data_IF_095056115018
#
_entry.id   IF_095056115018
#
_cell.length_a   1.000
_cell.length_b   1.000
_cell.length_c   1.000
_cell.angle_alpha   90.00
_cell.angle_beta   90.00
_cell.angle_gamma   90.00
#
_symmetry.space_group_name_H-M   'P 1'
#
loop_
_entity.id
_entity.type
_entity.pdbx_description
1 polymer ?
#
# COMPACT_ATOMS: atom_id res chain seq x y z
N UNK A 1 15.14 -9.16 24.99
CA UNK A 1 14.21 -9.03 25.50
C UNK A 1 13.02 -9.70 26.14
N UNK A 2 13.15 -9.52 27.65
CA UNK A 2 12.47 -10.87 28.63
C UNK A 2 11.44 -10.03 29.13
N UNK A 3 10.35 -10.91 29.14
CA UNK A 3 9.00 -10.09 29.34
C UNK A 3 8.58 -11.13 30.86
N UNK A 4 8.81 -10.60 32.00
CA UNK A 4 7.62 -10.73 33.05
C UNK A 4 6.68 -10.55 33.52
N UNK A 5 6.36 -11.32 34.88
CA UNK A 5 4.43 -10.75 35.13
C UNK A 5 4.63 -9.03 35.21
N UNK A 6 5.12 -8.38 35.78
CA UNK A 6 5.09 -7.13 35.88
C UNK A 6 6.36 -5.91 35.43
N UNK A 7 7.31 -6.84 34.95
CA UNK A 7 8.57 -5.82 34.40
C UNK A 7 9.11 -6.68 33.39
N UNK A 8 9.61 -5.67 32.22
CA UNK A 8 10.14 -5.51 31.08
C UNK A 8 11.54 -5.40 31.12
N UNK A 9 13.09 -6.39 30.71
CA UNK A 9 14.04 -6.41 31.07
C UNK A 9 14.19 -6.29 29.53
N UNK A 10 15.28 -5.57 29.58
CA UNK A 10 15.71 -4.73 27.98
C UNK A 10 17.10 -5.86 27.86
N UNK A 11 18.16 -5.66 26.74
CA UNK A 11 19.08 -6.06 26.12
C UNK A 11 20.11 -4.85 26.72
N UNK A 12 19.50 -3.76 26.97
CA UNK A 12 20.43 -2.75 28.04
C UNK A 12 20.93 -3.14 29.67
N UNK A 13 19.87 -4.23 29.64
CA UNK A 13 19.50 -4.71 31.31
C UNK A 13 18.81 -3.68 31.91
N UNK A 14 18.50 -2.42 31.36
CA UNK A 14 17.37 -1.68 31.80
C UNK A 14 15.85 -2.67 32.17
N UNK A 15 15.34 -2.65 33.46
CA UNK A 15 13.68 -2.97 33.67
C UNK A 15 12.98 -2.12 33.89
N UNK A 16 12.09 -2.49 32.71
CA UNK A 16 10.80 -1.83 32.77
C UNK A 16 9.73 -1.74 33.84
N UNK A 17 9.14 -1.58 34.66
CA UNK A 17 7.86 -1.70 35.52
C UNK A 17 6.43 -1.73 34.42
N UNK A 18 5.63 -2.11 34.84
CA UNK A 18 4.50 -1.90 33.97
C UNK A 18 3.65 -2.80 34.98
N UNK A 19 2.26 -1.81 34.74
CA UNK A 19 0.61 -2.73 34.87
C UNK A 19 0.20 -3.38 33.51
N UNK A 20 -0.10 -2.94 32.13
CA UNK A 20 -0.13 -3.30 31.06
C UNK A 20 1.12 -3.06 30.08
N UNK A 21 1.15 -4.20 29.29
CA UNK A 21 1.81 -4.09 28.11
C UNK A 21 1.27 -4.27 26.54
N UNK A 22 1.30 -3.56 25.84
CA UNK A 22 0.59 -3.35 24.79
C UNK A 22 1.61 -4.23 23.28
N UNK A 23 1.74 -5.21 22.86
CA UNK A 23 2.21 -5.71 21.63
C UNK A 23 1.63 -5.59 20.38
N UNK A 24 2.10 -4.60 19.51
CA UNK A 24 1.84 -4.07 18.15
C UNK A 24 3.19 -4.38 17.61
N UNK A 25 3.37 -5.29 17.40
CA UNK A 25 4.92 -5.92 16.25
C UNK A 25 4.87 -6.51 15.36
N UNK A 26 3.53 -5.72 14.48
CA UNK A 26 3.07 -6.30 13.01
C UNK A 26 2.49 -7.83 13.26
N UNK A 27 2.43 -8.43 11.82
CA UNK A 27 2.46 -10.00 11.22
C UNK A 27 3.34 -10.14 10.73
N UNK A 28 3.11 -11.76 10.55
CA UNK A 28 3.89 -12.52 9.97
C UNK A 28 3.26 -13.55 8.86
N UNK A 29 3.33 -13.46 7.67
CA UNK A 29 2.83 -14.31 6.98
C UNK A 29 2.91 -16.01 7.24
N UNK A 30 1.56 -16.84 7.50
CA UNK A 30 1.74 -18.24 7.54
C UNK A 30 1.76 -18.81 6.54
N UNK A 31 2.88 -18.91 5.97
CA UNK A 31 3.59 -19.73 4.87
C UNK A 31 3.71 -21.29 5.25
N UNK A 32 3.08 -21.91 6.40
CA UNK A 32 3.65 -22.81 6.77
C UNK A 32 3.18 -24.44 5.85
N UNK A 33 1.83 -24.06 5.25
CA UNK A 33 1.13 -24.98 4.32
C UNK A 33 1.85 -25.10 2.69
N UNK A 34 2.72 -24.32 2.50
CA UNK A 34 3.93 -24.69 1.39
C UNK A 34 5.04 -24.82 1.37
N UNK A 35 5.41 -24.69 2.48
CA UNK A 35 7.07 -25.21 3.13
C UNK A 35 7.52 -26.40 1.92
N UNK A 36 8.53 -26.72 1.18
CA UNK A 36 9.02 -27.41 0.66
C UNK A 36 7.90 -27.13 -0.71
N UNK A 37 7.11 -26.93 -1.15
CA UNK A 37 5.58 -27.25 -1.87
C UNK A 37 6.31 -26.02 -3.06
N UNK A 38 6.54 -25.02 -2.52
CA UNK A 38 6.45 -23.41 -3.35
C UNK A 38 7.64 -22.74 -2.64
N UNK A 39 8.19 -21.70 -3.50
CA UNK A 39 8.95 -20.70 -3.22
C UNK A 39 8.68 -20.07 -2.06
N UNK A 40 9.51 -19.43 -0.91
CA UNK A 40 9.23 -19.24 0.31
C UNK A 40 10.12 -17.86 0.54
N UNK A 41 9.74 -16.56 0.98
CA UNK A 41 11.17 -15.55 1.38
C UNK A 41 10.34 -15.05 2.59
N UNK A 42 9.97 -14.16 2.87
CA UNK A 42 9.15 -13.12 3.84
C UNK A 42 7.55 -13.40 3.80
N UNK A 43 7.13 -14.08 2.61
CA UNK A 43 5.73 -14.66 2.12
C UNK A 43 6.00 -15.55 1.18
N UNK A 44 4.95 -16.19 0.45
CA UNK A 44 4.58 -16.90 -0.60
C UNK A 44 5.45 -16.01 -1.85
N UNK A 45 6.53 -16.37 -2.75
CA UNK A 45 6.51 -15.52 -3.89
C UNK A 45 5.23 -16.19 -4.68
N UNK A 46 5.09 -14.80 -5.74
CA UNK A 46 3.73 -15.35 -6.48
C UNK A 46 4.27 -13.99 -7.92
N UNK A 47 3.95 -14.74 -9.53
CA UNK A 47 4.00 -14.11 -10.64
C UNK A 47 2.86 -12.50 -10.01
N UNK A 48 2.97 -11.71 -11.05
CA UNK A 48 1.83 -10.53 -10.85
C UNK A 48 0.53 -11.47 -11.39
N UNK A 49 0.43 -12.46 -11.54
CA UNK A 49 -1.04 -12.94 -11.95
C UNK A 49 -1.28 -14.39 -10.72
N UNK A 50 -0.68 -13.76 -9.68
CA UNK A 50 -0.82 -14.81 -8.02
C UNK A 50 -0.36 -16.19 -8.02
N UNK A 51 0.16 -16.58 -9.28
CA UNK A 51 0.80 -18.01 -9.65
C UNK A 51 1.89 -18.04 -8.43
N UNK A 52 2.40 -19.23 -7.72
CA UNK A 52 3.01 -19.38 -7.15
C UNK A 52 4.34 -19.88 -8.24
N UNK A 53 5.21 -20.82 -7.27
CA UNK A 53 6.31 -21.32 -8.10
C UNK A 53 6.26 -23.14 -8.61
N UNK A 54 4.99 -23.78 -7.57
CA UNK A 54 4.44 -24.73 -7.69
C UNK A 54 3.30 -24.53 -8.39
N UNK A 55 2.87 -25.77 -9.41
CA UNK A 55 2.22 -25.38 -10.22
C UNK A 55 0.79 -26.12 -10.07
N UNK A 56 -0.45 -24.93 -10.63
CA UNK A 56 -1.81 -25.33 -10.06
C UNK A 56 -1.59 -24.88 -9.15
N UNK A 57 -0.98 -24.03 -8.11
CA UNK A 57 -0.75 -23.60 -6.84
C UNK A 57 -1.21 -21.76 -7.02
N UNK A 58 -2.21 -21.37 -6.21
CA UNK A 58 -2.18 -19.81 -6.61
C UNK A 58 -2.23 -19.21 -4.69
N UNK A 59 -1.55 -17.77 -5.03
CA UNK A 59 -1.69 -17.51 -3.12
C UNK A 59 -2.47 -15.96 -3.65
N UNK A 60 -2.94 -15.78 -2.91
CA UNK A 60 -3.35 -14.43 -2.58
C UNK A 60 -3.12 -13.61 -0.85
N UNK A 61 -3.04 -12.51 -0.41
CA UNK A 61 -3.70 -12.19 0.29
C UNK A 61 -2.57 -11.87 1.52
N UNK A 62 -2.50 -12.06 2.97
CA UNK A 62 -1.53 -11.28 3.51
C UNK A 62 -0.16 -12.46 4.03
N UNK A 63 -0.41 -13.63 3.47
CA UNK A 63 0.30 -14.57 3.33
C UNK A 63 1.16 -14.67 2.45
N UNK A 64 1.32 -14.16 0.86
CA UNK A 64 2.21 -13.75 0.15
C UNK A 64 3.07 -12.44 -0.14
N UNK A 65 4.34 -12.73 -0.48
CA UNK A 65 5.20 -11.49 -1.00
C UNK A 65 4.80 -10.69 -2.21
N UNK A 66 5.16 -9.74 -3.00
CA UNK A 66 4.87 -8.56 -4.22
C UNK A 66 5.12 -7.52 -4.17
N UNK A 67 5.55 -7.01 -5.37
CA UNK A 67 6.48 -5.76 -5.79
C UNK A 67 5.34 -4.41 -5.44
N UNK A 68 6.21 -3.66 -4.46
CA UNK A 68 5.47 -2.12 -4.93
C UNK A 68 6.11 -1.70 -5.74
N UNK A 69 4.93 -1.54 -6.33
CA UNK A 69 5.06 -0.15 -7.38
C UNK A 69 6.07 1.02 -7.57
N UNK A 70 5.58 1.39 -6.02
CA UNK A 70 6.07 2.50 -5.79
C UNK A 70 7.54 3.12 -5.65
N UNK A 71 8.31 1.76 -5.04
CA UNK A 71 9.60 1.74 -5.44
C UNK A 71 10.27 0.27 -5.90
N UNK A 72 9.56 -0.45 -6.33
CA UNK A 72 9.76 -1.47 -7.36
C UNK A 72 10.04 -2.81 -6.27
N UNK A 73 10.55 -2.80 -4.82
CA UNK A 73 10.89 -3.91 -3.88
C UNK A 73 9.95 -4.79 -3.62
N UNK A 74 9.84 -5.98 -3.64
CA UNK A 74 9.36 -7.09 -2.97
C UNK A 74 8.93 -7.59 -1.70
N UNK A 75 8.04 -7.13 -1.08
CA UNK A 75 7.77 -6.90 0.20
C UNK A 75 6.26 -7.75 0.75
N UNK A 76 6.14 -8.23 2.31
CA UNK A 76 5.02 -8.74 2.39
C UNK A 76 3.86 -7.04 2.76
N UNK A 77 2.97 -7.45 2.13
CA UNK A 77 1.67 -6.12 2.14
C UNK A 77 0.51 -6.59 2.83
N UNK A 78 0.64 -6.82 3.92
CA UNK A 78 -0.72 -7.43 4.51
C UNK A 78 -1.29 -6.26 5.10
N UNK A 79 -2.30 -5.91 3.69
CA UNK A 79 -3.20 -4.75 3.57
C UNK A 79 -4.36 -5.39 3.36
N UNK A 80 -6.01 -5.45 3.50
CA UNK A 80 -7.32 -5.14 3.28
C UNK A 80 -7.32 -5.06 1.39
N UNK A 81 -7.11 -3.74 1.19
CA UNK A 81 -7.08 -3.51 0.15
C UNK A 81 -6.34 -4.43 -1.47
N UNK A 82 -5.15 -4.74 -0.79
CA UNK A 82 -4.20 -5.39 -1.82
C UNK A 82 -4.93 -6.56 -1.54
N UNK A 83 -5.51 -7.42 -0.52
CA UNK A 83 -5.67 -8.86 -0.58
C UNK A 83 -6.47 -9.18 -1.29
N UNK A 84 -7.62 -7.88 -1.28
CA UNK A 84 -8.73 -7.91 -2.48
C UNK A 84 -8.92 -8.03 -3.47
N UNK A 85 -7.67 -7.13 -3.94
CA UNK A 85 -7.33 -7.07 -5.63
C UNK A 85 -6.24 -8.34 -5.93
N UNK A 86 -6.11 -8.99 -5.23
CA UNK A 86 -4.99 -9.83 -4.79
C UNK A 86 -6.15 -11.59 -4.93
N UNK A 87 -6.95 -11.68 -4.37
CA UNK A 87 -8.02 -12.69 -4.50
C UNK A 87 -8.57 -12.41 -5.83
N UNK A 88 -9.00 -11.76 -5.99
CA UNK A 88 -10.09 -11.11 -7.45
C UNK A 88 -8.53 -11.62 -8.18
N UNK A 89 -8.12 -11.25 -8.37
CA UNK A 89 -7.18 -11.76 -9.64
C UNK A 89 -6.49 -13.12 -9.23
N UNK A 90 -6.36 -13.91 -8.00
CA UNK A 90 -6.16 -15.23 -8.45
C UNK A 90 -7.34 -15.89 -8.54
N UNK A 91 -8.61 -15.42 -7.74
CA UNK A 91 -9.75 -15.95 -8.38
C UNK A 91 -10.11 -16.13 -10.26
N UNK A 92 -9.89 -15.14 -11.26
CA UNK A 92 -9.82 -15.03 -11.96
C UNK A 92 -9.03 -15.94 -13.04
N UNK A 93 -7.77 -16.12 -12.45
CA UNK A 93 -6.79 -16.78 -13.11
C UNK A 93 -7.17 -18.38 -13.06
N UNK A 94 -7.26 -18.89 -11.98
CA UNK A 94 -7.89 -19.97 -11.55
C UNK A 94 -8.96 -20.50 -12.10
N UNK A 95 -9.66 -19.42 -12.88
CA UNK A 95 -10.92 -19.97 -13.64
C UNK A 95 -10.29 -19.99 -14.96
N UNK A 96 -9.05 -20.13 -15.52
CA UNK A 96 -8.63 -19.42 -17.01
C UNK A 96 -8.72 -18.94 -17.54
N UNK A 97 -8.65 -17.62 -16.83
CA UNK A 97 -8.59 -15.94 -17.35
C UNK A 97 -6.97 -15.72 -17.35
N UNK A 98 -7.04 -14.37 -17.28
CA UNK A 98 -5.33 -13.48 -17.66
C UNK A 98 -5.37 -12.32 -17.06
N UNK A 99 -5.34 -12.22 -15.45
CA UNK A 99 -5.45 -11.21 -14.90
C UNK A 99 -4.41 -10.33 -14.18
N UNK A 100 -3.68 -9.53 -13.89
CA UNK A 100 -3.25 -9.21 -13.43
C UNK A 100 -3.01 -8.16 -12.41
N UNK A 101 -2.68 -8.09 -11.53
CA UNK A 101 -2.42 -7.26 -9.76
C UNK A 101 -1.00 -6.20 -9.69
N UNK A 102 -0.30 -6.49 -10.59
CA UNK A 102 0.94 -5.18 -10.79
C UNK A 102 0.45 -3.75 -10.46
N UNK A 103 -0.28 -3.77 -9.30
CA UNK A 103 -0.93 -1.94 -8.63
C UNK A 103 -0.84 -2.53 -7.14
N UNK A 104 0.06 -3.04 -6.35
CA UNK A 104 -0.02 -2.91 -5.07
C UNK A 104 0.95 -1.95 -4.39
N UNK A 105 0.58 -1.07 -3.43
CA UNK A 105 1.43 -0.03 -2.72
C UNK A 105 1.38 -0.12 -0.96
N UNK A 106 1.94 -0.23 -0.37
CA UNK A 106 1.86 0.35 1.02
C UNK A 106 1.02 1.31 1.26
N UNK A 107 -0.28 1.33 1.68
CA UNK A 107 -0.95 2.03 1.95
C UNK A 107 -1.72 2.23 3.81
N UNK A 108 -2.14 3.14 4.40
CA UNK A 108 -2.83 2.92 5.89
C UNK A 108 -4.02 4.04 5.54
N UNK A 109 -4.98 3.96 6.32
CA UNK A 109 -5.86 4.50 6.69
C UNK A 109 -6.07 4.65 8.08
N UNK A 110 -6.36 5.53 9.03
CA UNK A 110 -6.72 5.67 10.24
C UNK A 110 -7.53 6.89 10.54
N UNK A 111 -8.58 6.26 11.27
CA UNK A 111 -9.49 7.50 12.31
C UNK A 111 -9.11 7.69 13.38
N UNK A 112 -8.93 8.61 14.42
CA UNK A 112 -8.27 8.60 15.84
C UNK A 112 -8.87 9.91 16.25
N UNK A 113 -9.78 9.92 17.26
CA UNK A 113 -10.81 10.87 18.05
C UNK A 113 -10.67 12.02 17.07
N UNK A 114 -11.59 11.62 15.74
CA UNK A 114 -11.86 12.81 14.53
C UNK A 114 -10.70 13.49 13.92
N UNK A 115 -9.45 12.96 13.76
CA UNK A 115 -8.62 13.04 13.20
C UNK A 115 -8.07 12.13 12.26
N UNK A 116 -8.33 12.16 10.79
CA UNK A 116 -8.11 10.93 10.04
C UNK A 116 -6.97 11.64 9.09
N UNK A 117 -6.34 10.79 8.90
CA UNK A 117 -4.99 10.20 8.37
C UNK A 117 -5.25 9.31 7.74
N UNK A 118 -4.09 9.72 6.09
CA UNK A 118 -4.06 8.42 4.79
C UNK A 118 -2.51 8.72 4.63
N UNK A 119 -2.07 7.81 4.81
CA UNK A 119 -0.82 7.62 4.11
C UNK A 119 -0.49 6.39 3.04
N UNK A 120 0.07 6.68 1.89
CA UNK A 120 0.92 5.77 0.89
C UNK A 120 1.29 5.99 0.00
N UNK A 121 2.43 5.04 -0.26
CA UNK A 121 3.55 4.84 -1.17
C UNK A 121 4.69 5.07 -0.76
N UNK A 122 6.01 5.93 -1.05
CA UNK A 122 7.00 5.65 -0.75
C UNK A 122 7.46 7.02 -0.80
N UNK A 123 8.05 7.85 0.63
CA UNK A 123 8.34 9.05 1.14
C UNK A 123 9.70 9.32 0.38
N UNK A 124 9.76 9.25 -0.99
CA UNK A 124 11.17 9.69 -1.62
C UNK A 124 10.99 10.65 -3.03
N UNK A 125 11.76 11.41 -3.34
CA UNK A 125 11.91 12.72 -4.31
C UNK A 125 11.13 14.05 -4.18
N UNK A 126 11.11 14.72 -4.64
CA UNK A 126 10.99 15.89 -4.75
C UNK A 126 9.72 16.04 -3.79
N UNK A 127 9.27 17.34 -2.97
CA UNK A 127 8.27 17.17 -2.10
C UNK A 127 7.09 18.23 -2.17
N UNK A 128 6.24 18.35 -2.41
CA UNK A 128 5.52 19.18 -2.38
C UNK A 128 4.92 18.93 -0.53
N UNK A 129 4.80 20.45 -0.36
CA UNK A 129 4.12 20.20 1.46
C UNK A 129 3.17 21.51 1.32
N UNK A 130 2.21 21.03 1.85
CA UNK A 130 0.80 22.63 2.46
C UNK A 130 0.71 21.78 3.92
N UNK A 131 0.33 23.24 4.68
CA UNK A 131 0.48 22.88 6.36
C UNK A 131 -0.56 24.50 6.71
N UNK A 132 -1.48 23.63 7.04
CA UNK A 132 -2.69 24.80 8.37
C UNK A 132 -2.35 24.26 9.66
N UNK A 133 -3.29 24.97 10.32
CA UNK A 133 -3.56 24.68 11.95
C UNK A 133 -4.44 23.12 12.20
N UNK A 134 -5.02 22.93 10.59
CA UNK A 134 -5.90 21.64 10.72
C UNK A 134 -5.51 20.46 10.02
N UNK A 135 -4.79 21.19 8.62
CA UNK A 135 -4.50 19.97 7.60
C UNK A 135 -3.11 19.91 7.52
N UNK A 136 -2.19 18.69 6.69
CA UNK A 136 -1.13 18.67 6.69
C UNK A 136 -1.44 17.73 5.26
N UNK A 137 -0.52 18.12 4.44
CA UNK A 137 -0.72 17.40 2.91
C UNK A 137 0.49 17.05 2.72
N UNK A 138 1.26 16.26 2.34
CA UNK A 138 2.29 15.93 1.85
C UNK A 138 2.42 15.07 0.73
N UNK A 139 3.15 15.37 -0.34
CA UNK A 139 2.90 14.75 -1.64
C UNK A 139 4.93 14.48 -2.06
N UNK A 140 5.26 12.99 -2.98
CA UNK A 140 6.23 12.63 -2.97
C UNK A 140 6.59 12.02 -4.20
N UNK A 141 7.07 13.08 -5.41
CA UNK A 141 7.06 12.99 -6.43
C UNK A 141 8.91 12.30 -7.02
N UNK A 142 8.72 11.61 -7.78
CA UNK A 142 10.22 11.37 -8.35
C UNK A 142 10.08 10.34 -9.99
N UNK A 143 10.76 11.01 -10.70
CA UNK A 143 11.20 10.30 -12.29
C UNK A 143 9.14 10.49 -12.73
N UNK A 144 8.52 11.79 -12.72
CA UNK A 144 7.62 11.86 -13.27
C UNK A 144 6.52 11.10 -12.80
N UNK A 145 6.40 10.63 -11.80
CA UNK A 145 5.85 9.83 -10.58
C UNK A 145 5.42 10.25 -9.29
N UNK A 146 3.88 10.54 -9.26
CA UNK A 146 3.94 10.16 -7.58
C UNK A 146 4.15 8.68 -6.87
N UNK A 147 5.74 8.98 -6.01
CA UNK A 147 5.72 8.07 -5.47
C UNK A 147 5.20 7.53 -3.71
N UNK A 148 4.74 8.84 -3.54
CA UNK A 148 3.53 8.76 -1.91
C UNK A 148 3.10 9.69 -1.95
N UNK A 149 1.98 9.82 -0.61
CA UNK A 149 1.48 11.17 -0.10
C UNK A 149 1.14 10.48 1.36
N UNK A 150 0.75 11.57 2.30
CA UNK A 150 0.16 12.05 3.27
C UNK A 150 -0.74 13.13 3.65
N UNK A 151 -1.90 12.71 3.70
CA UNK A 151 -3.14 13.44 4.35
C UNK A 151 -3.31 13.13 5.54
N UNK A 152 -3.00 14.51 6.11
CA UNK A 152 -4.02 14.47 8.08
C UNK A 152 -4.86 16.02 7.67
N UNK A 153 -5.98 15.36 8.58
CA UNK A 153 -7.17 16.21 8.99
C UNK A 153 -7.91 16.09 7.28
N UNK A 154 -7.66 16.87 6.58
CA UNK A 154 -8.76 16.63 5.38
C UNK A 154 -7.87 15.84 4.15
N UNK A 155 -8.95 15.12 4.08
CA UNK A 155 -8.61 13.41 3.27
C UNK A 155 -9.18 13.55 2.05
N UNK A 156 -10.46 14.58 1.66
CA UNK A 156 -10.93 14.56 0.84
C UNK A 156 -10.04 14.40 -0.88
N UNK A 157 -10.44 13.73 -1.57
CA UNK A 157 -10.08 13.16 -2.79
C UNK A 157 -8.63 12.49 -2.90
N UNK A 158 -8.13 11.63 -1.63
CA UNK A 158 -7.27 10.95 -1.25
C UNK A 158 -6.98 10.06 -2.44
N UNK A 159 -8.25 9.62 -2.86
CA UNK A 159 -8.63 8.49 -4.17
C UNK A 159 -7.60 8.81 -5.22
N UNK A 160 -7.53 10.23 -5.89
CA UNK A 160 -6.93 10.88 -6.79
C UNK A 160 -5.19 10.37 -6.54
N UNK A 161 -4.76 10.71 -5.00
CA UNK A 161 -3.79 10.30 -5.22
C UNK A 161 -3.43 8.89 -4.89
N UNK A 162 -4.18 7.93 -4.55
CA UNK A 162 -3.81 6.64 -4.58
C UNK A 162 -3.96 5.81 -6.06
N UNK A 163 -4.79 6.58 -7.09
CA UNK A 163 -5.02 6.21 -8.66
C UNK A 163 -3.10 6.39 -9.07
N UNK A 164 -2.88 8.43 -9.31
CA UNK A 164 -1.54 8.14 -9.31
C UNK A 164 -0.44 7.03 -8.79
N UNK A 165 -0.43 7.08 -7.43
CA UNK A 165 0.48 6.15 -6.91
C UNK A 165 0.51 4.74 -7.73
N UNK A 166 -0.70 3.96 -7.86
CA UNK A 166 -1.52 2.86 -7.83
C UNK A 166 -0.72 2.32 -9.58
N UNK A 167 -1.47 3.18 -10.52
CA UNK A 167 -1.05 3.68 -11.73
C UNK A 167 -0.02 4.25 -12.59
N UNK A 168 1.20 4.94 -11.73
CA UNK A 168 2.00 5.14 -12.15
C UNK A 168 2.13 6.05 -12.99
N UNK A 169 1.09 7.00 -13.13
CA UNK A 169 0.35 7.72 -14.05
C UNK A 169 1.74 8.89 -14.17
N UNK A 170 2.06 9.56 -15.70
CA UNK A 170 2.96 10.49 -15.94
C UNK A 170 2.22 11.75 -15.55
N UNK A 171 3.29 11.96 -14.91
CA UNK A 171 2.38 13.53 -14.46
C UNK A 171 2.87 15.20 -15.15
N UNK A 172 3.41 14.67 -16.56
CA UNK A 172 3.31 15.18 -17.19
C UNK A 172 2.73 15.35 -18.50
N UNK A 173 1.22 14.02 -17.81
CA UNK A 173 0.40 14.17 -18.61
C UNK A 173 -1.16 14.88 -17.97
N UNK A 174 -1.28 15.31 -17.07
CA UNK A 174 -1.99 16.44 -16.34
C UNK A 174 -1.66 17.65 -15.95
N UNK A 175 -2.82 18.17 -15.01
CA UNK A 175 -2.68 19.47 -14.69
C UNK A 175 -1.60 19.50 -13.03
N UNK A 176 -0.22 18.79 -12.61
CA UNK A 176 0.19 18.21 -11.70
C UNK A 176 0.09 19.48 -10.44
N UNK A 177 0.34 21.02 -11.17
CA UNK A 177 0.08 21.79 -10.04
C UNK A 177 -1.19 21.74 -9.15
N UNK A 178 -2.40 21.96 -10.08
CA UNK A 178 -3.13 21.90 -9.50
C UNK A 178 -3.87 20.65 -8.64
N UNK A 179 -2.99 19.45 -9.65
CA UNK A 179 -3.31 18.34 -8.15
C UNK A 179 -2.98 18.43 -6.89
N UNK A 180 -1.94 18.82 -7.21
CA UNK A 180 -1.31 19.47 -5.56
C UNK A 180 -1.67 20.64 -4.71
N UNK A 181 -2.62 21.72 -5.35
CA UNK A 181 -3.32 22.50 -4.53
C UNK A 181 -4.95 21.93 -4.08
N UNK A 182 -5.26 21.42 -5.63
CA UNK A 182 -6.71 20.94 -4.69
C UNK A 182 -6.99 19.83 -6.24
N UNK A 183 -6.31 18.72 -5.76
CA UNK A 183 -6.84 17.27 -6.75
C UNK A 183 -8.41 17.50 -6.74
N UNK A 184 -8.31 17.10 -8.13
CA UNK A 184 -9.80 17.31 -9.09
C UNK A 184 -9.75 16.59 -10.28
N UNK A 185 -11.09 15.96 -11.02
CA UNK A 185 -10.78 15.24 -12.66
C UNK A 185 -10.91 16.24 -13.40
N UNK A 186 -10.76 17.55 -13.11
CA UNK A 186 -10.70 18.48 -13.88
C UNK A 186 -8.62 18.57 -14.44
N UNK A 187 -8.28 17.96 -13.59
CA UNK A 187 -6.57 18.00 -14.24
C UNK A 187 -6.51 16.70 -15.17
N UNK A 188 -7.20 16.28 -15.38
CA UNK A 188 -7.31 15.01 -16.05
C UNK A 188 -7.39 15.67 -17.59
N UNK A 189 -6.93 14.92 -18.88
CA UNK A 189 -7.37 14.89 -20.03
C UNK A 189 -8.98 14.72 -20.28
N UNK A 190 -9.27 15.17 -21.14
CA UNK A 190 -10.75 14.37 -21.34
C UNK A 190 -11.01 12.83 -21.39
N UNK A 191 -10.20 12.49 -22.32
CA UNK A 191 -10.18 10.81 -22.53
C UNK A 191 -10.04 10.04 -21.24
N UNK A 192 -8.75 10.83 -20.49
CA UNK A 192 -8.70 10.18 -19.31
C UNK A 192 -10.19 10.41 -17.95
N UNK A 193 -11.04 11.56 -18.30
CA UNK A 193 -11.67 11.55 -17.35
C UNK A 193 -13.18 10.88 -17.89
N UNK A 194 -12.97 10.60 -19.21
CA UNK A 194 -13.73 9.85 -19.62
C UNK A 194 -13.96 8.11 -19.29
N UNK A 195 -12.52 7.64 -19.09
CA UNK A 195 -11.85 6.34 -18.95
C UNK A 195 -12.60 5.81 -17.16
N UNK A 196 -11.98 7.40 -16.62
CA UNK A 196 -12.60 7.28 -15.01
C UNK A 196 -13.68 7.33 -14.42
N UNK A 197 -15.05 7.58 -15.55
CA UNK A 197 -16.32 7.19 -15.27
C UNK A 197 -17.08 6.61 -15.96
N UNK A 198 -16.36 5.44 -16.21
CA UNK A 198 -16.93 4.40 -16.55
C UNK A 198 -17.43 4.84 -17.84
N UNK A 199 -17.14 5.24 -18.98
CA UNK A 199 -17.45 5.46 -20.30
C UNK A 199 -16.39 4.27 -21.34
N UNK A 200 -17.73 4.35 -22.82
CA UNK A 200 -17.63 2.77 -23.45
C UNK A 200 -15.86 3.00 -23.62
N UNK A 201 -15.38 1.66 -23.05
CA UNK A 201 -14.02 1.20 -23.69
C UNK A 201 -14.08 0.97 -24.93
#
# INVERSE_FOLDING_TARGET
IRCEKNSLLLDNQDIIKFDMIVLAAGVRPNTGLLNGIAEIDRGIIVDDHGRTTAADIFAAGDCLQTTDVSDGQSKVMALMPNAYLMGECAGINMAGGNHSFSTTIPMNAVGFFGLHIITAGNYIGDIYEEQDSRHYKRLFAQHDRLKGYMLIGDIERAGIYTRLNRQQISLHTIDYPLICERPGLIAFSSQERQAMLGGPQ
#
